data_IF_697259838152
#
_entry.id   IF_697259838152
#
_cell.length_a   1.000
_cell.length_b   1.000
_cell.length_c   1.000
_cell.angle_alpha   90.00
_cell.angle_beta   90.00
_cell.angle_gamma   90.00
#
_symmetry.space_group_name_H-M   'P 1'
#
loop_
_entity.id
_entity.type
_entity.pdbx_description
1 polymer ?
#
# COMPACT_ATOMS: atom_id res chain seq x y z
N UNK A 1 -8.98 14.23 -11.86
CA UNK A 1 -8.25 14.84 -10.79
C UNK A 1 -7.60 14.43 -9.55
N UNK A 2 -9.25 15.03 -8.96
CA UNK A 2 -9.39 14.36 -7.39
C UNK A 2 -9.44 12.64 -7.06
N UNK A 3 -9.60 11.77 -8.54
CA UNK A 3 -8.74 9.98 -7.77
C UNK A 3 -7.83 10.52 -7.66
N UNK A 4 -7.10 10.90 -8.15
CA UNK A 4 -5.67 10.37 -8.27
C UNK A 4 -5.02 11.30 -7.11
N UNK A 5 -5.68 12.21 -6.66
CA UNK A 5 -5.19 13.63 -5.52
C UNK A 5 -5.42 12.43 -4.29
N UNK A 6 -6.30 11.28 -4.36
CA UNK A 6 -6.82 10.75 -3.03
C UNK A 6 -5.54 9.69 -3.15
N UNK A 7 -4.81 9.09 -4.25
CA UNK A 7 -3.87 7.96 -3.63
C UNK A 7 -2.79 7.90 -2.70
N UNK A 8 -2.42 9.62 -2.20
CA UNK A 8 -1.98 9.89 -1.48
C UNK A 8 -2.32 8.44 -0.30
N UNK A 9 -3.69 8.62 0.24
CA UNK A 9 -3.81 7.66 1.29
C UNK A 9 -3.77 6.19 1.56
N UNK A 10 -3.30 5.87 0.16
CA UNK A 10 -3.28 4.37 -0.37
C UNK A 10 -1.40 4.11 0.01
N UNK A 11 -0.90 5.06 -0.36
CA UNK A 11 0.67 5.18 0.11
C UNK A 11 1.02 5.48 1.31
N UNK A 12 0.60 6.67 1.90
CA UNK A 12 0.69 7.05 4.12
C UNK A 12 0.43 5.46 4.42
N UNK A 13 -0.88 4.97 3.75
CA UNK A 13 -1.98 4.25 5.25
C UNK A 13 -0.57 3.04 5.03
N UNK A 14 -0.35 2.09 3.97
CA UNK A 14 0.54 1.43 3.39
C UNK A 14 2.17 1.78 3.91
N UNK A 15 2.41 2.90 4.00
CA UNK A 15 3.91 2.89 4.59
C UNK A 15 3.62 3.13 6.28
N UNK A 16 2.69 4.12 6.85
CA UNK A 16 2.75 3.60 8.36
C UNK A 16 2.22 2.14 8.70
N UNK A 17 1.69 1.67 8.13
CA UNK A 17 1.45 0.15 8.70
C UNK A 17 2.55 -0.67 8.65
N UNK A 18 3.39 -0.43 7.18
CA UNK A 18 4.59 -1.38 7.52
C UNK A 18 5.83 -0.93 8.25
N UNK A 19 5.80 0.33 8.39
CA UNK A 19 7.01 0.94 9.11
C UNK A 19 6.63 0.25 10.50
N UNK A 20 5.12 1.14 11.06
CA UNK A 20 4.70 0.44 12.36
C UNK A 20 5.33 -0.90 12.79
N UNK A 21 5.32 -1.83 11.83
CA UNK A 21 5.13 -3.49 11.90
C UNK A 21 6.35 -3.68 11.72
N UNK A 22 7.22 -3.25 10.90
CA UNK A 22 8.79 -3.54 11.46
C UNK A 22 9.71 -2.93 12.28
N UNK A 23 9.40 -1.47 12.45
CA UNK A 23 10.11 -0.82 14.01
C UNK A 23 9.48 -1.63 14.83
N UNK A 24 8.36 -2.09 15.17
CA UNK A 24 7.88 -2.91 16.48
C UNK A 24 8.36 -4.45 16.37
N UNK A 25 8.92 -4.86 15.41
CA UNK A 25 8.99 -5.62 15.03
C UNK A 25 10.87 -6.39 15.18
N UNK A 26 11.38 -5.49 14.78
CA UNK A 26 12.57 -5.15 14.96
C UNK A 26 12.99 -4.84 16.87
N UNK A 27 12.31 -3.99 17.64
CA UNK A 27 12.53 -3.82 18.35
C UNK A 27 11.96 -4.66 19.51
N UNK A 28 11.03 -5.38 19.50
CA UNK A 28 10.72 -6.57 20.24
C UNK A 28 11.08 -8.18 19.87
N UNK A 29 11.77 -8.44 18.72
CA UNK A 29 11.67 -9.57 18.60
C UNK A 29 13.43 -9.82 17.96
N UNK A 30 13.92 -8.15 18.18
CA UNK A 30 15.18 -8.34 18.18
C UNK A 30 16.08 -7.63 18.73
N UNK A 31 17.63 -7.87 18.82
CA UNK A 31 18.59 -7.17 19.84
C UNK A 31 18.37 -5.36 19.53
N UNK A 32 18.38 -4.88 19.38
CA UNK A 32 18.02 -3.91 17.82
C UNK A 32 17.62 -2.29 19.39
N UNK A 33 18.34 -1.64 19.48
CA UNK A 33 18.01 -0.72 20.51
C UNK A 33 17.08 -0.13 19.98
N UNK A 34 15.60 1.29 20.47
CA UNK A 34 15.02 1.93 19.92
C UNK A 34 15.84 2.77 18.59
N UNK A 35 16.70 2.93 18.79
CA UNK A 35 16.94 4.04 17.42
C UNK A 35 17.65 3.11 16.10
N UNK A 36 18.20 2.04 16.41
CA UNK A 36 18.45 0.86 15.57
C UNK A 36 17.29 0.68 15.04
N UNK A 37 16.32 0.14 15.90
CA UNK A 37 14.99 -0.19 15.43
C UNK A 37 13.87 0.85 14.47
N UNK A 38 13.93 2.13 14.84
CA UNK A 38 13.16 3.08 14.35
C UNK A 38 13.97 3.37 12.70
N UNK A 39 15.39 3.93 12.73
CA UNK A 39 16.16 3.63 11.41
C UNK A 39 16.11 2.39 10.65
N UNK A 40 16.64 1.46 11.13
CA UNK A 40 16.14 0.18 10.43
C UNK A 40 15.29 -0.09 9.59
N UNK A 41 14.02 0.11 10.45
CA UNK A 41 12.37 0.31 9.90
C UNK A 41 12.48 1.39 8.45
N UNK A 42 12.83 2.55 8.65
CA UNK A 42 12.45 3.55 7.95
C UNK A 42 13.56 3.35 6.83
N UNK A 43 14.60 2.91 6.61
CA UNK A 43 15.63 2.21 5.78
C UNK A 43 14.89 1.11 4.74
N UNK A 44 14.67 -0.14 5.66
CA UNK A 44 14.03 -1.28 5.12
C UNK A 44 12.83 -0.53 4.55
N UNK A 45 11.52 -0.24 4.88
CA UNK A 45 10.36 0.36 4.24
C UNK A 45 10.96 1.50 2.78
N UNK A 46 11.68 2.46 3.18
CA UNK A 46 11.81 3.39 2.09
C UNK A 46 13.36 3.30 1.14
N UNK A 47 14.09 2.21 1.63
CA UNK A 47 15.12 1.80 0.70
C UNK A 47 15.35 0.58 -0.09
N UNK A 48 14.61 -0.07 1.08
CA UNK A 48 15.17 -1.71 0.34
C UNK A 48 13.62 -2.12 -0.29
N UNK A 49 12.59 -1.62 -0.12
CA UNK A 49 11.49 -1.48 -0.32
C UNK A 49 11.36 -0.73 -1.36
N UNK A 50 12.08 -0.19 -2.30
CA UNK A 50 12.07 0.86 -2.70
C UNK A 50 11.25 0.38 -4.37
N UNK A 51 11.54 -0.89 -4.62
CA UNK A 51 10.83 -1.41 -6.01
C UNK A 51 9.60 -2.03 -5.58
N UNK A 52 8.80 -2.11 -4.41
CA UNK A 52 7.97 -2.45 -4.18
C UNK A 52 6.52 -1.12 -4.50
N UNK A 53 7.64 0.01 -3.72
CA UNK A 53 7.02 1.27 -3.77
C UNK A 53 6.73 1.95 -5.19
N UNK A 54 7.80 1.74 -6.13
CA UNK A 54 7.62 2.03 -7.88
C UNK A 54 6.85 1.17 -8.18
N UNK A 55 6.40 -0.14 -8.19
CA UNK A 55 5.69 -0.86 -8.40
C UNK A 55 4.44 -0.50 -8.29
N UNK A 56 3.98 -0.44 -7.04
CA UNK A 56 3.11 0.08 -6.55
C UNK A 56 2.48 1.76 -6.81
N UNK A 57 3.01 2.28 -6.69
CA UNK A 57 2.21 3.76 -7.30
C UNK A 57 2.26 3.49 -9.24
N UNK A 58 3.10 3.62 -9.43
CA UNK A 58 2.80 3.12 -11.11
C UNK A 58 1.80 2.65 -11.38
N UNK A 59 1.87 1.75 -10.83
CA UNK A 59 0.49 0.87 -11.24
C UNK A 59 -1.17 1.28 -10.27
N UNK A 60 -0.88 2.11 -9.23
CA UNK A 60 -2.33 2.85 -8.97
C UNK A 60 -1.94 3.90 -9.94
N UNK A 61 -1.38 4.69 -10.40
CA UNK A 61 -1.42 5.75 -11.50
C UNK A 61 -1.91 5.01 -12.94
N UNK A 62 -1.27 4.13 -12.78
CA UNK A 62 -2.68 3.96 -14.73
C UNK A 62 -3.22 2.95 -14.59
N UNK A 63 -3.75 2.57 -12.98
CA UNK A 63 -5.07 1.46 -13.02
C UNK A 63 -6.08 2.35 -12.53
N UNK A 64 -6.00 3.87 -12.09
CA UNK A 64 -7.09 4.68 -12.15
C UNK A 64 -7.06 5.70 -13.61
N UNK A 65 -6.13 6.06 -14.25
CA UNK A 65 -6.08 6.41 -15.33
C UNK A 65 -6.88 5.57 -16.23
N UNK A 66 -6.69 4.01 -16.75
CA UNK A 66 -7.45 3.35 -16.96
C UNK A 66 -8.43 2.98 -16.84
N UNK A 67 -9.31 2.80 -15.66
CA UNK A 67 -10.46 2.16 -14.79
C UNK A 67 -11.56 3.40 -14.56
N UNK A 68 -10.67 4.47 -13.73
CA UNK A 68 -11.46 4.99 -12.82
C UNK A 68 -11.82 6.87 -13.56
N UNK A 69 -11.22 7.21 -14.33
CA UNK A 69 -10.83 8.98 -15.00
C UNK A 69 -11.83 8.54 -16.42
N UNK A 70 -12.22 7.26 -17.03
CA UNK A 70 -13.04 7.58 -18.27
C UNK A 70 -14.23 7.04 -17.44
N UNK A 71 -14.56 6.81 -16.83
CA UNK A 71 -15.81 6.51 -16.06
C UNK A 71 -16.00 6.25 -14.77
N UNK A 72 -16.46 7.33 -13.59
CA UNK A 72 -16.69 6.92 -12.44
C UNK A 72 -17.47 6.10 -12.06
N UNK A 73 -18.79 5.93 -12.35
CA UNK A 73 -19.33 4.46 -12.33
C UNK A 73 -19.19 3.22 -11.70
N UNK A 74 -19.86 3.06 -10.63
CA UNK A 74 -19.27 2.04 -9.81
C UNK A 74 -17.87 1.65 -9.29
N UNK A 75 -17.82 2.82 -9.07
CA UNK A 75 -16.43 3.10 -8.76
C UNK A 75 -16.02 2.12 -7.53
N UNK A 76 -16.52 1.79 -6.15
CA UNK A 76 -16.49 0.45 -5.08
C UNK A 76 -15.69 -0.67 -5.88
N UNK A 77 -16.88 -1.17 -7.38
CA UNK A 77 -15.78 -2.48 -7.81
C UNK A 77 -14.96 -2.31 -8.64
N UNK A 78 -14.10 -0.93 -9.02
CA UNK A 78 -13.24 -0.69 -9.86
C UNK A 78 -12.24 -0.39 -8.71
N UNK A 79 -12.21 -0.10 -7.76
CA UNK A 79 -11.32 -0.08 -6.33
C UNK A 79 -11.02 -1.51 -6.27
N UNK A 80 -12.08 -2.22 -6.20
CA UNK A 80 -11.68 -3.89 -5.74
C UNK A 80 -11.02 -4.22 -7.05
N UNK A 81 -11.12 -4.02 -7.88
CA UNK A 81 -10.60 -4.82 -9.19
C UNK A 81 -8.93 -4.23 -9.46
N UNK A 82 -8.88 -3.19 -9.39
CA UNK A 82 -7.66 -2.34 -8.78
C UNK A 82 -6.41 -3.29 -7.75
N UNK A 83 -7.31 -3.15 -6.38
CA UNK A 83 -7.38 -3.85 -5.40
C UNK A 83 -6.48 -5.19 -5.68
N UNK A 84 -7.33 -5.91 -6.60
CA UNK A 84 -7.12 -7.13 -6.95
C UNK A 84 -5.78 -6.93 -7.94
N UNK A 85 -5.47 -6.89 -9.01
CA UNK A 85 -4.49 -6.48 -9.69
C UNK A 85 -3.40 -5.66 -9.18
N UNK A 86 -3.57 -5.07 -8.79
CA UNK A 86 -1.92 -4.25 -7.65
C UNK A 86 -1.44 -5.44 -6.94
N UNK A 87 -2.52 -5.79 -5.67
CA UNK A 87 -2.19 -7.23 -5.29
C UNK A 87 -1.22 -8.17 -5.98
N UNK A 88 -2.12 -8.61 -6.98
CA UNK A 88 -1.17 -9.82 -7.36
C UNK A 88 0.16 -10.18 -7.64
N UNK A 89 0.99 -8.91 -8.20
CA UNK A 89 2.72 -9.27 -7.95
C UNK A 89 3.30 -9.43 -6.72
N UNK A 90 1.98 -8.91 -5.48
CA UNK A 90 2.33 -9.01 -4.13
C UNK A 90 2.34 -10.14 -3.84
N UNK A 91 1.34 -10.80 -3.80
CA UNK A 91 0.85 -12.39 -3.80
C UNK A 91 1.93 -13.02 -4.09
N UNK A 92 2.17 -13.08 -5.37
CA UNK A 92 3.47 -14.03 -6.01
C UNK A 92 4.75 -13.74 -4.68
N UNK A 93 4.60 -12.85 -4.66
CA UNK A 93 6.20 -12.28 -4.08
C UNK A 93 5.71 -12.89 -2.27
N UNK A 94 5.51 -12.61 -1.57
CA UNK A 94 4.31 -13.94 -0.36
C UNK A 94 4.72 -15.01 -0.38
N UNK A 95 4.17 -15.57 -1.99
CA UNK A 95 4.75 -17.14 -2.03
C UNK A 95 6.12 -17.46 -2.08
N UNK A 96 6.18 -16.35 -2.95
CA UNK A 96 8.09 -16.48 -3.56
C UNK A 96 8.90 -16.25 -2.63
N UNK A 97 8.98 -15.60 -1.27
CA UNK A 97 9.61 -15.06 -0.38
C UNK A 97 9.01 -15.18 0.88
N UNK A 98 9.45 -16.56 1.40
CA UNK A 98 8.09 -17.29 2.89
C UNK A 98 8.69 -16.18 3.86
N UNK A 99 10.11 -15.49 3.93
CA UNK A 99 10.83 -14.91 5.12
C UNK A 99 10.00 -12.78 5.05
N UNK A 100 9.92 -12.78 3.64
CA UNK A 100 9.05 -11.17 3.79
C UNK A 100 7.55 -11.59 3.81
N UNK A 101 6.87 -12.73 3.91
CA UNK A 101 5.39 -13.14 3.54
C UNK A 101 4.40 -12.29 4.32
N UNK A 102 5.01 -12.01 5.53
CA UNK A 102 4.34 -11.49 6.59
C UNK A 102 4.07 -9.45 5.98
N UNK A 103 5.12 -9.27 5.59
CA UNK A 103 5.50 -7.46 5.05
C UNK A 103 4.11 -7.40 3.68
N UNK A 104 4.72 -8.65 2.71
CA UNK A 104 3.48 -8.27 1.78
C UNK A 104 1.73 -8.78 2.11
N UNK A 105 1.70 -9.10 3.14
CA UNK A 105 0.38 -9.37 3.25
C UNK A 105 -0.43 -8.41 3.96
N UNK A 106 0.44 -7.69 4.92
CA UNK A 106 0.00 -6.52 5.53
C UNK A 106 0.39 -5.38 4.73
N UNK A 107 0.79 -5.20 3.44
CA UNK A 107 0.63 -4.51 2.65
C UNK A 107 -0.70 -4.42 2.25
N UNK A 108 -1.12 -5.92 1.37
CA UNK A 108 -1.74 -6.17 0.89
C UNK A 108 -3.27 -5.51 1.55
N UNK A 109 -3.50 -5.96 2.87
CA UNK A 109 -4.62 -6.11 3.37
C UNK A 109 -4.94 -4.72 3.49
N UNK A 110 -3.56 -3.70 4.16
CA UNK A 110 -3.77 -2.73 4.45
C UNK A 110 -4.53 -1.16 3.31
N UNK A 111 -3.65 -2.21 2.33
CA UNK A 111 -4.06 -1.49 0.60
C UNK A 111 -6.03 -1.55 0.40
N UNK A 112 -6.32 -2.55 1.18
CA UNK A 112 -7.65 -3.06 1.03
C UNK A 112 -8.53 -1.93 1.97
N UNK A 113 -7.94 -1.79 2.96
CA UNK A 113 -8.62 -1.09 4.06
C UNK A 113 -8.44 0.45 3.82
N UNK A 114 -7.00 1.01 3.11
CA UNK A 114 -7.15 2.17 2.42
C UNK A 114 -7.92 2.63 1.28
N UNK A 115 -8.08 1.43 0.39
CA UNK A 115 -9.10 1.53 -0.55
C UNK A 115 -10.36 1.62 -0.47
N UNK A 116 -10.82 1.13 0.56
CA UNK A 116 -12.53 1.41 0.99
C UNK A 116 -12.58 2.62 1.71
N UNK A 117 -11.36 3.46 2.31
CA UNK A 117 -11.06 4.67 2.84
C UNK A 117 -11.09 5.69 1.87
N UNK A 118 -10.38 5.56 0.59
CA UNK A 118 -10.37 6.40 -0.72
C UNK A 118 -11.61 6.30 -1.22
N UNK A 119 -12.93 5.33 -0.97
CA UNK A 119 -14.24 5.33 -1.94
C UNK A 119 -14.99 6.21 -0.92
N UNK A 120 -14.71 6.36 0.24
CA UNK A 120 -15.69 7.67 0.88
C UNK A 120 -15.17 8.96 1.06
N UNK A 121 -13.89 9.49 0.41
CA UNK A 121 -13.44 10.61 0.28
C UNK A 121 -13.73 11.09 -1.03
N UNK A 122 -13.91 10.15 -1.90
CA UNK A 122 -14.30 10.63 -3.51
C UNK A 122 -15.80 10.91 -3.58
N UNK A 123 -16.66 10.07 -3.08
CA UNK A 123 -18.07 10.13 -2.86
C UNK A 123 -18.38 11.38 -1.92
N UNK A 124 -17.78 11.80 -0.73
CA UNK A 124 -17.92 12.50 0.17
C UNK A 124 -18.14 14.49 -0.78
N UNK A 125 -17.50 14.08 -1.73
CA UNK A 125 -17.40 15.77 -2.17
C UNK A 125 -17.30 15.37 -3.65
N UNK A 126 -18.85 15.30 -4.40
CA UNK A 126 -19.25 15.29 -5.33
C UNK A 126 -18.74 16.95 -6.33
N UNK A 127 -18.51 17.69 -6.04
CA UNK A 127 -18.30 19.00 -6.99
C UNK A 127 -16.81 18.39 -8.09
#
# INVERSE_FOLDING_TARGET
MKTLQTNWINILGVFVVLFLYTFLNSWINYPATFIQALFGAFVLVCLYGIMFWVGFIIMLIILDSALIIPNPKNLKIKLLIEWIVISSPFVYWAIKYPEQRTLYVIAIITFLITQLLRDKLINKDPR
#
